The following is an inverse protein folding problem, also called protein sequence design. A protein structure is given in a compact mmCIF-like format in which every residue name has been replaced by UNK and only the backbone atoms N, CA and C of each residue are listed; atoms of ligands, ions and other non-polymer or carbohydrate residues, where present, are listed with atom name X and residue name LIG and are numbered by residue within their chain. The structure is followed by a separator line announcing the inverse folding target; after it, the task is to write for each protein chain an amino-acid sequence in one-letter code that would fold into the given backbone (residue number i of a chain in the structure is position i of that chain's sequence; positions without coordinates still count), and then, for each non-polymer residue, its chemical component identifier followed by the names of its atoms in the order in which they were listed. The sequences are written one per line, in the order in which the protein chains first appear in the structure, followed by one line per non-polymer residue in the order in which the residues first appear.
data_IF_242209178342
#
_entry.id   IF_242209178342
#
_cell.length_a   1.000
_cell.length_b   1.000
_cell.length_c   1.000
_cell.angle_alpha   90.00
_cell.angle_beta   90.00
_cell.angle_gamma   90.00
#
_symmetry.space_group_name_H-M   'P 1'
#
loop_
_entity.id
_entity.type
_entity.pdbx_description
1 polymer ?
#
# COMPACT_ATOMS: atom_id res chain seq x y z
N UNK A 1 -16.08 4.06 -12.17
CA UNK A 1 -16.16 2.67 -12.70
C UNK A 1 -14.78 2.06 -12.37
N UNK A 2 -13.57 2.31 -12.86
CA UNK A 2 -12.65 0.88 -12.32
C UNK A 2 -12.61 0.98 -11.13
N UNK A 3 -12.98 2.18 -10.56
CA UNK A 3 -12.55 1.62 -8.55
C UNK A 3 -13.77 0.99 -7.81
N UNK A 4 -14.78 0.93 -8.53
CA UNK A 4 -16.26 0.36 -7.94
C UNK A 4 -15.78 -1.59 -8.68
N UNK A 5 -14.90 -1.89 -9.60
CA UNK A 5 -14.79 -3.44 -10.48
C UNK A 5 -13.88 -3.82 -9.24
N UNK A 6 -12.56 -2.65 -9.09
CA UNK A 6 -11.51 -3.42 -8.40
C UNK A 6 -11.93 -3.42 -6.96
N UNK A 7 -12.78 -2.66 -6.38
CA UNK A 7 -13.56 -3.19 -4.75
C UNK A 7 -14.03 -4.14 -4.49
N UNK A 8 -15.05 -4.57 -5.85
CA UNK A 8 -15.79 -5.75 -5.44
C UNK A 8 -14.65 -6.85 -6.02
N UNK A 9 -13.51 -7.18 -6.89
CA UNK A 9 -12.65 -7.90 -7.00
C UNK A 9 -12.08 -8.55 -5.60
N UNK A 10 -11.90 -7.60 -4.95
CA UNK A 10 -11.38 -7.76 -3.73
C UNK A 10 -12.17 -8.38 -2.48
N UNK A 11 -13.51 -7.79 -2.77
CA UNK A 11 -14.48 -8.21 -1.53
C UNK A 11 -15.02 -9.71 -2.18
N UNK A 12 -14.80 -9.90 -3.16
CA UNK A 12 -14.76 -11.25 -3.86
C UNK A 12 -13.83 -12.75 -3.10
N UNK A 13 -12.51 -11.70 -3.49
CA UNK A 13 -11.25 -12.26 -3.26
C UNK A 13 -10.88 -12.55 -1.32
N UNK A 14 -12.00 -11.79 -0.94
CA UNK A 14 -11.57 -11.86 0.54
C UNK A 14 -12.63 -12.67 1.56
N UNK A 15 -13.70 -12.90 0.85
CA UNK A 15 -14.32 -13.49 1.08
C UNK A 15 -14.52 -15.26 1.25
N UNK A 16 -14.67 -15.78 2.41
CA UNK A 16 -14.78 -17.21 2.54
C UNK A 16 -15.40 -18.30 2.11
N UNK A 17 -15.59 -19.68 1.66
CA UNK A 17 -16.14 -20.11 0.93
C UNK A 17 -17.65 -20.65 2.16
N UNK A 18 -18.52 -20.39 1.81
CA UNK A 18 -19.70 -21.22 2.49
C UNK A 18 -19.49 -23.33 2.20
N UNK A 19 -20.34 -24.06 3.21
CA UNK A 19 -20.21 -25.40 2.53
C UNK A 19 -20.18 -25.88 1.27
N UNK A 20 -21.32 -24.89 0.26
CA UNK A 20 -21.99 -25.20 -0.96
C UNK A 20 -21.01 -24.62 -2.16
N UNK A 21 -19.82 -24.10 -1.24
CA UNK A 21 -18.59 -23.38 -2.53
C UNK A 21 -19.28 -21.75 -2.92
N UNK A 22 -20.72 -21.17 -2.62
CA UNK A 22 -20.48 -20.37 -2.92
C UNK A 22 -19.84 -19.19 -1.96
N UNK A 23 -19.71 -17.98 -2.62
CA UNK A 23 -19.40 -17.22 -1.33
C UNK A 23 -20.03 -15.92 -1.60
N UNK A 24 -20.43 -15.59 -0.14
CA UNK A 24 -21.12 -14.47 0.27
C UNK A 24 -20.31 -12.95 0.43
N UNK A 25 -20.85 -12.40 -0.45
CA UNK A 25 -20.18 -10.75 -0.55
C UNK A 25 -21.30 -9.82 0.04
N UNK A 26 -21.47 -9.55 0.91
CA UNK A 26 -21.76 -8.50 2.18
C UNK A 26 -22.35 -7.11 1.97
N UNK A 27 -22.92 -6.13 2.57
CA UNK A 27 -23.00 -4.82 2.03
C UNK A 27 -21.41 -4.28 3.36
N UNK A 28 -21.52 -5.05 3.68
CA UNK A 28 -20.30 -4.58 4.77
C UNK A 28 -18.46 -4.68 4.35
N UNK A 29 -18.73 -6.53 3.74
CA UNK A 29 -17.44 -6.59 2.77
C UNK A 29 -16.77 -5.51 1.68
N UNK A 30 -18.14 -4.78 1.13
CA UNK A 30 -18.12 -3.47 0.22
C UNK A 30 -17.70 -2.43 0.64
N UNK A 31 -18.07 -2.25 1.64
CA UNK A 31 -17.82 -0.94 2.27
C UNK A 31 -16.46 -0.68 3.27
N UNK A 32 -15.70 -2.08 3.54
CA UNK A 32 -14.04 -2.21 3.97
C UNK A 32 -13.31 -2.87 2.80
N UNK A 33 -13.92 -2.68 1.47
CA UNK A 33 -12.96 -3.43 0.51
C UNK A 33 -12.82 -1.59 -0.12
N UNK A 34 -13.95 -0.72 -0.25
CA UNK A 34 -14.12 0.59 -0.89
C UNK A 34 -13.15 1.47 -0.17
N UNK A 35 -13.15 1.32 1.17
CA UNK A 35 -12.63 2.53 2.07
C UNK A 35 -10.80 2.29 1.96
N UNK A 36 -10.93 1.08 1.55
CA UNK A 36 -8.98 0.46 1.73
C UNK A 36 -8.42 1.17 -0.18
N UNK A 37 -9.67 0.85 -1.12
CA UNK A 37 -9.31 1.78 -2.32
C UNK A 37 -9.68 2.99 -2.31
N UNK A 38 -10.08 4.16 -1.29
CA UNK A 38 -9.37 5.39 -0.74
C UNK A 38 -8.61 6.29 -0.13
N UNK A 39 -7.82 5.02 0.49
CA UNK A 39 -6.47 5.12 0.76
C UNK A 39 -5.33 5.06 -0.05
N UNK A 40 -5.29 4.91 -1.09
CA UNK A 40 -4.58 4.29 -2.11
C UNK A 40 -5.06 5.87 -3.27
N UNK A 41 -5.84 6.29 -3.14
CA UNK A 41 -5.89 7.96 -3.95
C UNK A 41 -5.86 8.87 -3.29
N UNK A 42 -4.82 9.03 -2.53
CA UNK A 42 -4.96 10.67 -1.72
C UNK A 42 -4.26 11.19 -2.28
N UNK A 43 -5.76 12.39 -2.99
CA UNK A 43 -5.53 13.36 -3.84
C UNK A 43 -4.29 14.40 -4.04
N UNK A 44 -3.39 14.74 -2.70
CA UNK A 44 -2.81 15.81 -2.61
C UNK A 44 -1.55 15.08 -3.18
N UNK A 45 -0.98 13.88 -3.03
CA UNK A 45 0.49 12.79 -3.22
C UNK A 45 1.61 13.24 -1.67
N UNK A 46 1.11 14.85 -1.28
CA UNK A 46 2.39 14.93 -0.04
C UNK A 46 2.61 14.08 0.80
N UNK A 47 1.49 13.21 1.38
CA UNK A 47 1.74 11.85 2.15
C UNK A 47 2.68 10.91 1.82
N UNK A 48 2.85 10.68 0.18
CA UNK A 48 3.91 9.75 -0.04
C UNK A 48 5.08 9.88 -0.33
N UNK A 49 5.21 11.42 -0.74
CA UNK A 49 6.84 12.07 -0.88
C UNK A 49 7.55 12.34 0.34
N UNK A 50 6.20 12.79 2.25
CA UNK A 50 7.05 12.53 3.31
C UNK A 50 7.48 11.41 3.64
N UNK A 51 6.54 10.30 3.27
CA UNK A 51 7.03 8.85 3.89
C UNK A 51 8.15 8.27 3.33
N UNK A 52 7.88 8.82 1.86
CA UNK A 52 9.35 8.26 0.87
C UNK A 52 10.35 8.93 1.24
N UNK A 53 10.40 10.52 2.03
CA UNK A 53 11.50 10.83 2.55
C UNK A 53 11.96 10.58 3.91
N UNK A 54 10.78 10.61 4.42
CA UNK A 54 11.26 9.37 5.54
C UNK A 54 12.24 8.35 5.50
N UNK A 55 11.63 7.16 4.71
CA UNK A 55 12.27 6.07 4.25
C UNK A 55 13.50 6.27 4.24
N UNK A 56 14.00 7.11 3.01
CA UNK A 56 15.40 7.85 2.95
C UNK A 56 16.27 8.31 3.82
N UNK A 57 15.54 9.15 4.38
CA UNK A 57 15.97 9.71 6.06
C UNK A 57 16.67 8.63 6.74
N UNK A 58 15.50 7.52 6.98
CA UNK A 58 15.90 6.49 7.98
C UNK A 58 17.17 5.44 8.08
N UNK A 59 17.20 4.85 6.18
CA UNK A 59 18.02 4.36 5.94
C UNK A 59 19.18 5.26 6.39
N UNK A 60 19.38 6.60 5.85
CA UNK A 60 20.86 7.05 5.81
C UNK A 60 21.31 7.74 7.07
N UNK A 61 20.25 7.40 8.09
CA UNK A 61 20.65 7.90 9.51
C UNK A 61 20.63 6.04 10.40
N UNK A 62 20.92 5.32 9.27
CA UNK A 62 20.90 3.88 10.16
C UNK A 62 20.13 3.39 11.31
N UNK A 63 18.75 3.89 10.94
CA UNK A 63 17.18 3.60 11.86
C UNK A 63 16.48 2.59 11.32
N UNK A 64 17.18 1.26 11.68
CA UNK A 64 16.49 0.09 11.01
C UNK A 64 14.81 -0.36 11.18
N UNK A 65 14.47 0.25 12.17
CA UNK A 65 13.27 0.08 12.68
C UNK A 65 12.15 0.87 12.11
N UNK A 66 13.41 2.16 11.68
CA UNK A 66 12.02 3.26 11.04
C UNK A 66 12.02 3.03 10.01
N UNK A 67 13.42 2.73 9.22
CA UNK A 67 13.10 2.43 7.68
C UNK A 67 12.39 1.21 7.19
N UNK A 68 12.06 -0.24 8.08
CA UNK A 68 11.18 -1.00 8.01
C UNK A 68 9.40 -0.13 8.35
N UNK A 69 9.33 0.04 9.08
CA UNK A 69 7.76 1.08 9.20
C UNK A 69 7.51 2.00 8.33
N UNK A 70 8.60 2.62 7.62
CA UNK A 70 8.22 3.98 5.94
C UNK A 70 7.81 2.41 5.26
N UNK A 71 8.94 1.42 4.98
CA UNK A 71 8.86 0.61 3.92
C UNK A 71 7.55 0.01 4.06
N UNK A 72 6.68 -0.63 4.73
CA UNK A 72 5.60 -1.02 5.10
C UNK A 72 4.43 -0.05 4.87
N UNK A 73 4.52 1.39 5.15
CA UNK A 73 3.40 1.70 4.87
C UNK A 73 3.60 2.60 3.28
N UNK A 74 4.98 2.34 2.41
CA UNK A 74 5.41 2.45 1.33
C UNK A 74 4.50 0.96 0.36
N UNK A 75 4.60 -0.19 1.32
CA UNK A 75 4.07 -1.20 0.45
C UNK A 75 1.96 -1.05 0.29
N UNK A 76 1.86 -0.73 1.31
CA UNK A 76 0.54 -0.67 1.86
C UNK A 76 -0.33 0.02 0.61
N UNK A 77 0.94 1.41 0.09
CA UNK A 77 0.22 2.21 -0.45
C UNK A 77 0.45 1.89 -2.31
N UNK A 78 1.24 0.79 -2.24
CA UNK A 78 0.68 -0.14 -3.55
C UNK A 78 2.35 0.25 -4.96
N UNK A 79 2.71 0.99 -4.79
CA UNK A 79 3.52 1.90 -5.89
C UNK A 79 5.11 1.79 -5.88
N UNK A 80 4.75 0.11 -6.07
CA UNK A 80 6.16 -0.78 -6.02
C UNK A 80 7.65 -0.04 -6.86
N UNK A 81 7.28 0.19 -7.98
CA UNK A 81 8.12 0.81 -8.96
C UNK A 81 8.97 1.67 -8.62
N UNK A 82 8.32 2.84 -7.52
CA UNK A 82 8.72 4.19 -7.05
C UNK A 82 9.28 3.54 -6.16
N UNK A 83 9.20 2.85 -4.53
CA UNK A 83 9.84 2.28 -3.91
C UNK A 83 11.18 1.29 -4.28
N UNK A 84 11.24 0.53 -5.31
CA UNK A 84 12.50 0.25 -5.84
C UNK A 84 13.90 1.20 -6.65
N UNK A 85 12.85 2.13 -7.49
CA UNK A 85 13.55 3.16 -7.81
C UNK A 85 14.21 4.17 -6.36
N UNK A 86 13.78 4.42 -5.59
CA UNK A 86 14.39 5.34 -4.19
C UNK A 86 15.36 4.11 -3.73
N UNK A 87 14.95 2.93 -3.92
CA UNK A 87 16.14 2.15 -2.78
C UNK A 87 17.50 1.76 -3.89
N UNK A 88 17.29 2.07 -5.33
CA UNK A 88 18.70 2.60 -6.27
C UNK A 88 19.27 3.41 -5.71
N UNK A 89 18.35 4.75 -5.93
CA UNK A 89 19.11 6.16 -5.12
C UNK A 89 19.30 5.56 -3.90
N UNK A 90 18.91 5.26 -3.37
CA UNK A 90 19.46 5.45 -1.93
C UNK A 90 20.70 3.97 -1.76
N UNK A 91 21.18 3.07 -2.30
CA UNK A 91 22.22 2.20 -2.44
C UNK A 91 23.76 3.30 -3.08
N UNK A 92 23.57 3.65 -3.61
CA UNK A 92 24.52 4.25 -4.59
C UNK A 92 24.77 5.88 -3.85
N UNK A 93 23.50 6.86 -3.41
CA UNK A 93 23.80 8.01 -2.52
C UNK A 93 24.80 7.83 -1.25
N UNK A 94 23.54 6.58 -0.64
CA UNK A 94 23.98 7.17 0.92
C UNK A 94 24.93 6.03 1.61
N UNK A 95 25.12 5.17 0.68
CA UNK A 95 25.84 3.76 0.79
C UNK A 95 27.32 3.65 0.29
N UNK A 96 27.28 3.55 -1.20
CA UNK A 96 28.03 3.62 -2.06
C UNK A 96 28.30 1.58 -2.54
#
# INVERSE_FOLDING_TARGET
VRSALNALELAVLSADNDKDGYRHVTLQDAKDCLQKGAFVSDKDGDMHYDVMSAFQKSIRGSDVNAALHYLARLIEAGDLPTIVRRLLVISYEDIG
#
